data_IF_731134565963
#
_entry.id   IF_731134565963
#
_cell.length_a   1.000
_cell.length_b   1.000
_cell.length_c   1.000
_cell.angle_alpha   90.00
_cell.angle_beta   90.00
_cell.angle_gamma   90.00
#
_symmetry.space_group_name_H-M   'P 1'
#
loop_
_entity.id
_entity.type
_entity.pdbx_description
1 polymer ?
#
# COMPACT_ATOMS: atom_id res chain seq x y z
N UNK A 1 24.93 -40.75 1.64
CA UNK A 1 25.71 -40.36 1.21
C UNK A 1 25.91 -39.30 0.65
N UNK A 2 26.91 -38.09 1.08
CA UNK A 2 27.08 -36.99 0.90
C UNK A 2 27.94 -37.11 -1.08
N UNK A 3 27.36 -35.77 -1.63
CA UNK A 3 28.71 -35.10 -1.88
C UNK A 3 28.00 -33.39 -1.91
N UNK A 4 28.78 -32.51 -0.96
CA UNK A 4 30.03 -31.78 -1.74
C UNK A 4 29.93 -31.05 -2.98
N UNK A 5 29.06 -29.67 -3.37
CA UNK A 5 29.64 -28.76 -3.16
C UNK A 5 31.22 -28.38 -4.33
N UNK A 6 30.54 -26.99 -5.56
CA UNK A 6 31.21 -26.68 -5.62
C UNK A 6 30.70 -24.57 -6.00
N UNK A 7 31.75 -23.94 -5.00
CA UNK A 7 31.59 -22.55 -5.28
C UNK A 7 32.06 -21.98 -6.31
N UNK A 8 32.06 -20.60 -6.88
CA UNK A 8 32.69 -19.54 -7.39
C UNK A 8 32.36 -18.40 -6.95
N UNK A 9 32.88 -17.33 -6.23
CA UNK A 9 33.08 -16.69 -5.68
C UNK A 9 33.21 -15.38 -6.92
N UNK A 10 32.20 -13.99 -6.36
CA UNK A 10 32.59 -12.88 -7.41
C UNK A 10 33.86 -12.22 -6.34
N UNK A 11 34.52 -11.60 -7.61
CA UNK A 11 35.72 -10.40 -6.84
C UNK A 11 35.07 -9.13 -6.51
N UNK A 12 35.11 -8.95 -5.48
CA UNK A 12 34.75 -7.17 -4.68
C UNK A 12 35.44 -6.58 -4.98
N UNK A 13 35.78 -5.16 -5.62
CA UNK A 13 36.89 -4.31 -5.71
C UNK A 13 36.43 -3.36 -4.28
N UNK A 14 36.81 -3.33 -3.43
CA UNK A 14 36.93 -2.15 -2.12
C UNK A 14 36.96 -1.06 -2.53
N UNK A 15 36.10 -0.39 -2.11
CA UNK A 15 37.18 1.18 -1.56
C UNK A 15 36.07 1.51 -0.70
N UNK A 16 37.41 1.72 0.59
CA UNK A 16 36.96 2.55 1.98
C UNK A 16 36.36 3.72 2.37
N UNK A 17 35.64 4.07 3.06
CA UNK A 17 35.77 5.46 3.87
C UNK A 17 34.88 5.22 4.55
N UNK A 18 35.70 5.16 6.02
CA UNK A 18 35.62 5.23 7.26
C UNK A 18 34.75 6.27 7.90
N UNK A 19 33.73 6.20 8.57
CA UNK A 19 33.29 7.37 9.77
C UNK A 19 32.76 6.51 10.79
N UNK A 20 33.49 6.64 12.10
CA UNK A 20 33.06 6.38 13.13
C UNK A 20 32.42 7.31 13.89
N UNK A 21 30.87 6.65 14.88
CA UNK A 21 30.53 7.43 15.32
C UNK A 21 30.04 6.61 16.74
N UNK A 22 31.10 6.86 18.17
CA UNK A 22 30.97 5.95 19.44
C UNK A 22 29.31 6.33 19.91
N UNK A 23 28.80 5.12 20.26
CA UNK A 23 27.87 5.25 21.43
C UNK A 23 28.43 5.52 23.18
N UNK A 24 27.41 6.19 23.78
CA UNK A 24 27.54 6.16 25.32
C UNK A 24 26.36 6.13 25.67
N UNK A 25 25.73 4.97 26.05
CA UNK A 25 24.73 4.79 27.28
C UNK A 25 25.02 5.53 28.46
N UNK A 26 23.77 5.68 28.99
CA UNK A 26 23.46 5.79 30.53
C UNK A 26 22.30 5.03 30.54
N UNK A 27 21.95 4.15 31.85
CA UNK A 27 20.94 3.46 32.18
C UNK A 27 20.41 4.32 33.68
N UNK A 28 19.64 4.06 34.23
CA UNK A 28 19.07 4.25 35.41
C UNK A 28 18.34 3.61 35.55
N UNK A 29 17.80 2.60 36.23
CA UNK A 29 17.11 1.69 36.90
C UNK A 29 16.22 1.97 38.18
N UNK A 30 14.35 2.03 38.37
CA UNK A 30 14.12 1.48 39.41
C UNK A 30 12.64 0.64 39.77
N UNK A 31 12.82 -0.16 40.36
CA UNK A 31 12.22 -0.89 40.71
C UNK A 31 11.60 -0.39 41.75
N UNK A 32 9.85 -0.76 41.59
CA UNK A 32 9.27 -1.55 43.20
C UNK A 32 7.44 -1.93 42.79
N UNK A 33 7.43 -3.47 43.79
CA UNK A 33 6.18 -4.03 43.74
C UNK A 33 5.02 -3.11 44.14
N UNK A 34 3.68 -3.81 44.39
CA UNK A 34 3.38 -4.67 45.11
C UNK A 34 1.91 -5.22 44.54
N UNK A 35 1.08 -6.75 45.18
CA UNK A 35 -0.17 -7.23 45.55
C UNK A 35 -1.01 -6.61 45.40
N UNK A 36 -2.50 -6.64 45.79
CA UNK A 36 -3.28 -7.98 45.01
C UNK A 36 -5.03 -7.75 45.63
N UNK A 37 -5.91 -8.76 44.95
CA UNK A 37 -7.07 -9.00 45.25
C UNK A 37 -8.53 -8.44 45.02
N UNK A 38 -9.45 -9.33 44.69
CA UNK A 38 -10.41 -9.68 43.85
C UNK A 38 -11.50 -10.17 44.24
N UNK A 39 -12.93 -10.24 43.22
CA UNK A 39 -13.80 -10.93 43.45
C UNK A 39 -15.07 -9.97 42.08
N UNK A 40 -16.21 -10.21 42.17
CA UNK A 40 -16.76 -11.56 40.74
C UNK A 40 -18.42 -11.60 40.36
N UNK A 41 -18.89 -11.39 39.59
CA UNK A 41 -20.20 -11.55 38.82
C UNK A 41 -21.47 -10.92 38.79
N UNK A 42 -22.35 -11.23 38.53
CA UNK A 42 -22.74 -10.31 36.89
C UNK A 42 -24.24 -9.95 37.44
N UNK A 43 -24.75 -9.37 35.97
CA UNK A 43 -26.31 -9.70 35.58
C UNK A 43 -26.40 -8.95 33.82
N UNK A 44 -27.35 -9.95 33.75
CA UNK A 44 -28.21 -9.37 32.09
C UNK A 44 -28.84 -8.33 32.24
N UNK A 45 -29.41 -7.95 31.29
CA UNK A 45 -31.00 -7.79 30.76
C UNK A 45 -31.00 -6.70 29.31
N UNK A 46 -31.75 -7.39 28.90
CA UNK A 46 -31.60 -6.74 27.21
C UNK A 46 -33.52 -5.92 27.36
N UNK A 47 -34.30 -5.25 26.87
CA UNK A 47 -34.93 -4.63 26.04
C UNK A 47 -35.43 -3.37 25.53
N UNK A 48 -36.36 -3.51 24.54
CA UNK A 48 -36.78 -2.20 23.38
C UNK A 48 -37.71 -1.84 23.15
N UNK A 49 -37.98 -0.71 22.21
CA UNK A 49 -39.26 -0.50 21.61
C UNK A 49 -39.50 1.09 21.93
N UNK A 50 -39.79 1.74 21.65
CA UNK A 50 -40.65 2.09 20.04
C UNK A 50 -41.25 3.83 19.75
N UNK A 51 -40.72 4.27 18.70
CA UNK A 51 -41.15 5.46 18.48
C UNK A 51 -42.83 5.75 17.89
N UNK A 52 -43.18 7.08 18.17
CA UNK A 52 -44.29 8.38 17.52
C UNK A 52 -44.09 9.17 17.17
N UNK A 53 -44.80 10.02 16.55
CA UNK A 53 -44.76 11.68 16.88
C UNK A 53 -45.61 12.65 16.92
N UNK A 54 -44.95 13.62 17.39
CA UNK A 54 -46.27 14.92 17.04
C UNK A 54 -45.58 16.20 16.70
N UNK A 55 -46.28 16.76 16.29
CA UNK A 55 -45.95 18.21 15.46
C UNK A 55 -46.57 19.44 16.17
N UNK A 56 -45.20 20.66 16.48
CA UNK A 56 -45.26 21.87 15.60
C UNK A 56 -45.57 23.41 17.17
N UNK A 57 -44.81 23.99 16.92
CA UNK A 57 -44.49 25.26 17.41
C UNK A 57 -44.31 25.82 18.59
N UNK A 58 -42.99 26.81 18.91
CA UNK A 58 -42.74 27.16 20.18
C UNK A 58 -41.21 27.94 19.87
N UNK A 59 -41.26 29.26 20.14
CA UNK A 59 -40.20 29.98 19.93
C UNK A 59 -39.25 29.93 20.65
N UNK A 60 -38.09 30.01 20.59
CA UNK A 60 -36.55 30.10 20.96
C UNK A 60 -36.47 30.53 22.83
N UNK A 61 -35.67 28.97 23.36
CA UNK A 61 -33.96 29.64 23.88
C UNK A 61 -32.74 28.51 24.02
N UNK A 62 -31.53 28.98 23.55
CA UNK A 62 -30.94 27.85 23.63
C UNK A 62 -30.96 27.52 25.25
N UNK A 63 -30.97 26.22 25.57
CA UNK A 63 -29.86 25.86 26.82
C UNK A 63 -29.14 25.82 26.96
N UNK A 64 -28.14 26.45 27.55
CA UNK A 64 -26.70 26.39 28.08
C UNK A 64 -26.78 25.08 28.86
N UNK A 65 -26.52 24.03 28.81
CA UNK A 65 -25.90 23.08 29.73
C UNK A 65 -26.01 21.88 28.53
N UNK A 66 -24.75 21.18 28.51
CA UNK A 66 -23.98 20.37 28.60
C UNK A 66 -24.00 19.40 29.26
N UNK A 67 -25.15 18.02 29.81
CA UNK A 67 -25.04 17.31 30.45
C UNK A 67 -23.81 16.58 30.63
N UNK A 68 -22.61 17.12 31.82
CA UNK A 68 -21.39 16.02 31.75
C UNK A 68 -21.79 14.79 32.10
N UNK A 69 -21.45 13.61 31.53
CA UNK A 69 -21.58 12.22 32.37
C UNK A 69 -22.00 11.30 30.87
N UNK A 70 -21.23 10.96 29.41
CA UNK A 70 -21.84 9.82 29.11
C UNK A 70 -20.41 8.73 29.61
N UNK A 71 -21.16 7.78 30.51
CA UNK A 71 -19.98 6.80 30.76
C UNK A 71 -19.06 6.40 29.42
N UNK A 72 -17.78 6.36 29.38
CA UNK A 72 -17.20 5.62 28.57
C UNK A 72 -17.20 3.98 28.85
N UNK A 73 -17.04 3.06 27.39
CA UNK A 73 -17.00 2.08 27.43
C UNK A 73 -16.23 1.33 28.23
N UNK A 74 -15.81 0.03 28.83
CA UNK A 74 -14.91 -0.23 29.79
C UNK A 74 -13.62 -0.68 29.08
N UNK A 75 -12.68 -0.44 29.16
CA UNK A 75 -10.95 -0.68 28.17
C UNK A 75 -11.40 -2.32 28.32
N UNK A 76 -11.20 -2.72 27.17
CA UNK A 76 -11.16 -4.44 26.76
C UNK A 76 -9.66 -4.24 26.71
N UNK A 77 -9.15 -5.32 27.40
CA UNK A 77 -7.63 -5.92 27.68
C UNK A 77 -7.76 -7.25 26.54
N UNK A 78 -7.44 -7.40 25.62
CA UNK A 78 -7.07 -8.11 24.80
C UNK A 78 -5.68 -9.04 25.23
N UNK A 79 -5.60 -10.22 25.79
CA UNK A 79 -4.45 -10.28 26.44
C UNK A 79 -3.16 -10.21 25.16
N UNK A 80 -2.22 -10.38 24.66
CA UNK A 80 -1.24 -10.41 24.01
C UNK A 80 -0.29 -11.86 24.31
N UNK A 81 -1.21 -13.04 23.43
CA UNK A 81 -0.32 -14.05 23.12
C UNK A 81 0.94 -14.11 22.28
N UNK A 82 1.94 -14.38 22.98
CA UNK A 82 3.13 -14.56 22.13
C UNK A 82 3.08 -15.73 21.07
N UNK A 83 2.92 -15.44 19.48
CA UNK A 83 2.67 -16.27 18.91
C UNK A 83 4.64 -16.12 17.89
N UNK A 84 5.14 -17.38 17.32
CA UNK A 84 6.01 -17.34 16.59
C UNK A 84 5.62 -16.51 15.17
N UNK A 85 6.13 -15.78 14.94
CA UNK A 85 6.19 -14.95 14.24
C UNK A 85 7.32 -15.58 12.69
N UNK A 86 6.65 -16.66 11.83
CA UNK A 86 7.77 -16.89 10.76
C UNK A 86 7.70 -15.45 9.65
N UNK A 87 8.75 -15.20 9.22
CA UNK A 87 8.81 -14.37 8.32
C UNK A 87 9.08 -14.57 6.76
N UNK A 88 7.86 -14.30 6.01
CA UNK A 88 8.03 -14.34 4.73
C UNK A 88 9.07 -14.36 4.14
N UNK A 89 9.24 -15.26 2.93
CA UNK A 89 10.83 -15.21 2.62
C UNK A 89 10.73 -13.78 1.64
N UNK A 90 12.18 -13.21 1.97
CA UNK A 90 12.08 -11.32 2.16
C UNK A 90 12.84 -11.74 0.56
N UNK A 91 12.37 -10.61 -0.34
CA UNK A 91 13.16 -10.31 -1.86
C UNK A 91 14.56 -10.04 -1.13
N UNK A 92 15.77 -10.51 -1.28
CA UNK A 92 16.89 -10.16 -0.98
C UNK A 92 17.24 -9.63 -1.90
N UNK A 93 16.90 -9.03 -3.41
CA UNK A 93 17.69 -8.10 -4.30
C UNK A 93 17.94 -6.81 -3.91
N UNK A 94 19.04 -6.15 -4.45
CA UNK A 94 19.58 -5.02 -4.42
C UNK A 94 18.62 -4.01 -5.17
N UNK A 95 18.33 -2.55 -4.30
CA UNK A 95 17.53 -1.97 -5.32
C UNK A 95 18.27 -1.61 -6.67
N UNK A 96 17.40 -1.53 -8.12
CA UNK A 96 17.90 -0.84 -9.03
C UNK A 96 18.55 0.40 -9.09
N UNK A 97 19.84 0.59 -9.28
CA UNK A 97 20.31 1.63 -9.48
C UNK A 97 20.09 2.80 -11.19
N UNK A 98 19.22 3.91 -11.07
CA UNK A 98 18.68 4.28 -12.43
C UNK A 98 18.17 5.57 -11.18
N UNK A 99 18.40 6.48 -10.75
CA UNK A 99 17.66 7.59 -10.41
C UNK A 99 17.45 8.30 -12.26
N UNK A 100 16.25 9.01 -12.96
CA UNK A 100 16.66 9.59 -13.86
C UNK A 100 17.43 10.31 -13.80
N UNK A 101 18.41 10.83 -14.74
CA UNK A 101 19.34 11.73 -14.93
C UNK A 101 18.53 13.17 -14.77
N UNK A 102 18.85 14.09 -14.15
CA UNK A 102 18.23 15.19 -13.99
C UNK A 102 17.94 15.78 -15.50
N UNK A 103 17.20 16.15 -16.32
CA UNK A 103 17.05 16.67 -17.19
C UNK A 103 16.42 18.35 -17.21
N UNK A 104 17.54 19.11 -17.67
CA UNK A 104 16.92 20.43 -17.84
C UNK A 104 15.33 20.45 -18.51
N UNK A 105 14.39 21.18 -18.19
CA UNK A 105 13.06 21.23 -18.96
C UNK A 105 13.36 22.51 -20.28
N UNK A 106 14.46 23.13 -20.57
CA UNK A 106 14.97 24.04 -20.91
C UNK A 106 15.88 23.25 -22.48
N UNK A 107 16.26 21.95 -21.91
CA UNK A 107 16.94 21.13 -22.76
C UNK A 107 16.92 19.48 -22.79
N UNK A 108 15.40 19.04 -23.62
CA UNK A 108 15.21 17.85 -22.92
C UNK A 108 16.28 16.97 -23.60
N UNK A 109 16.37 15.49 -23.15
CA UNK A 109 17.24 14.24 -23.85
C UNK A 109 17.01 14.17 -24.85
N UNK A 110 17.72 14.08 -25.86
CA UNK A 110 17.31 14.20 -27.36
C UNK A 110 17.33 12.49 -27.82
N UNK A 111 15.75 12.76 -28.60
CA UNK A 111 15.18 11.63 -29.01
C UNK A 111 15.67 10.41 -28.79
N UNK A 112 15.16 9.15 -28.64
CA UNK A 112 16.05 8.00 -28.13
C UNK A 112 16.95 7.81 -27.05
N UNK A 113 17.16 8.99 -26.25
CA UNK A 113 17.90 8.92 -25.02
C UNK A 113 17.48 7.77 -23.95
N UNK A 114 18.00 7.46 -23.17
CA UNK A 114 17.67 6.07 -22.46
C UNK A 114 17.65 6.84 -21.27
N UNK A 115 16.52 7.44 -20.90
CA UNK A 115 15.96 8.30 -19.68
C UNK A 115 15.16 7.34 -18.99
N UNK A 116 14.61 6.66 -19.29
CA UNK A 116 13.30 5.92 -18.91
C UNK A 116 14.31 4.60 -18.37
N UNK A 117 14.36 3.87 -17.35
CA UNK A 117 14.62 2.83 -17.00
C UNK A 117 14.46 1.36 -17.47
N UNK A 118 15.40 0.60 -18.38
CA UNK A 118 14.86 -0.10 -19.02
C UNK A 118 14.16 -1.32 -18.07
N UNK A 119 13.05 -1.20 -17.75
CA UNK A 119 12.20 -3.05 -16.84
C UNK A 119 12.17 -4.04 -17.16
N UNK A 120 12.26 -4.19 -19.06
CA UNK A 120 11.90 -5.51 -19.71
C UNK A 120 13.01 -6.79 -19.58
N UNK A 121 14.22 -6.25 -18.94
CA UNK A 121 14.88 -7.81 -19.05
C UNK A 121 14.64 -8.11 -17.31
N UNK A 122 14.22 -7.05 -16.22
CA UNK A 122 13.59 -7.78 -15.42
C UNK A 122 11.90 -8.81 -15.34
N UNK A 123 11.61 -7.85 -16.23
CA UNK A 123 10.31 -8.78 -16.33
C UNK A 123 10.13 -9.96 -17.17
N UNK A 124 11.29 -10.23 -18.30
CA UNK A 124 11.64 -11.35 -18.85
C UNK A 124 12.18 -12.12 -18.06
N UNK A 125 12.99 -11.98 -17.08
CA UNK A 125 13.38 -13.41 -15.76
C UNK A 125 11.65 -13.39 -14.86
N UNK A 126 11.40 -12.91 -14.73
CA UNK A 126 9.92 -12.38 -13.99
C UNK A 126 9.15 -13.39 -14.52
N UNK A 127 8.79 -13.45 -15.94
CA UNK A 127 7.70 -14.04 -16.68
C UNK A 127 8.54 -15.70 -17.02
N UNK A 128 9.84 -15.81 -17.07
CA UNK A 128 10.18 -16.90 -16.96
C UNK A 128 9.76 -17.77 -16.08
N UNK A 129 9.97 -17.44 -14.57
CA UNK A 129 9.70 -17.84 -13.19
C UNK A 129 8.15 -17.99 -13.11
N UNK A 130 7.62 -17.08 -13.61
CA UNK A 130 6.46 -17.15 -13.11
C UNK A 130 5.67 -18.52 -14.23
N UNK A 131 5.93 -18.62 -15.45
CA UNK A 131 5.91 -19.46 -16.37
C UNK A 131 6.03 -21.14 -15.63
N UNK A 132 7.50 -21.10 -15.45
CA UNK A 132 7.80 -22.41 -14.49
C UNK A 132 6.85 -22.78 -13.43
N UNK A 133 6.94 -21.71 -12.93
CA UNK A 133 5.79 -21.70 -11.72
C UNK A 133 4.65 -22.72 -11.59
N UNK A 134 3.97 -22.19 -12.57
CA UNK A 134 2.50 -22.56 -12.88
C UNK A 134 2.50 -23.61 -13.62
N UNK A 135 3.83 -23.83 -14.57
CA UNK A 135 4.03 -25.00 -15.67
C UNK A 135 2.87 -26.06 -14.88
N UNK A 136 3.55 -26.81 -13.76
CA UNK A 136 2.62 -27.49 -13.24
C UNK A 136 1.53 -27.35 -12.01
N UNK A 137 0.44 -26.51 -12.36
CA UNK A 137 -0.37 -25.89 -11.61
C UNK A 137 -1.63 -26.72 -12.62
N UNK A 138 -2.91 -27.25 -12.02
CA UNK A 138 -4.27 -27.96 -12.29
C UNK A 138 -4.61 -26.27 -12.95
N UNK A 139 -5.54 -26.86 -13.27
CA UNK A 139 -7.12 -25.41 -13.73
C UNK A 139 -7.16 -25.05 -12.57
N UNK A 140 -7.75 -25.63 -11.55
CA UNK A 140 -8.23 -25.37 -10.38
C UNK A 140 -7.25 -24.42 -10.29
N UNK A 141 -5.96 -25.19 -9.56
CA UNK A 141 -4.66 -24.36 -8.82
C UNK A 141 -4.40 -23.10 -9.56
N UNK A 142 -4.82 -22.69 -10.99
CA UNK A 142 -4.78 -21.67 -11.83
C UNK A 142 -5.78 -20.31 -11.55
N UNK A 143 -7.34 -21.66 -11.48
CA UNK A 143 -8.45 -20.40 -11.08
C UNK A 143 -8.21 -19.62 -9.44
N UNK A 144 -7.55 -20.58 -8.56
CA UNK A 144 -7.42 -20.05 -7.14
C UNK A 144 -6.55 -18.76 -6.98
N UNK A 145 -5.06 -18.76 -8.02
CA UNK A 145 -4.31 -17.45 -8.26
C UNK A 145 -5.05 -16.39 -8.88
N UNK A 146 -6.34 -16.34 -9.51
CA UNK A 146 -7.31 -15.28 -10.21
C UNK A 146 -8.00 -15.19 -9.49
N UNK A 147 -8.79 -15.56 -8.15
CA UNK A 147 -9.68 -15.47 -7.09
C UNK A 147 -9.04 -15.06 -5.61
N UNK A 148 -10.45 -14.51 -5.56
CA UNK A 148 -9.52 -13.54 -4.26
C UNK A 148 -10.58 -14.52 -2.92
N UNK A 149 -9.98 -14.75 -2.05
CA UNK A 149 -10.72 -15.62 -1.16
C UNK A 149 -11.99 -15.52 -0.43
N UNK A 150 -12.55 -14.10 -0.79
CA UNK A 150 -13.79 -13.75 -0.31
C UNK A 150 -13.89 -12.72 0.67
N UNK A 151 -14.66 -11.57 0.92
CA UNK A 151 -14.40 -10.37 1.77
C UNK A 151 -14.43 -11.24 3.17
N UNK A 152 -13.43 -10.55 4.11
CA UNK A 152 -13.19 -10.70 5.40
C UNK A 152 -12.90 -12.35 5.68
N UNK A 153 -12.31 -12.80 4.63
CA UNK A 153 -11.74 -14.44 4.42
C UNK A 153 -10.81 -14.55 4.59
N UNK A 154 -9.73 -13.43 5.00
CA UNK A 154 -7.98 -13.55 5.18
C UNK A 154 -7.83 -12.40 5.88
N UNK A 155 -6.53 -12.25 6.19
CA UNK A 155 -6.22 -11.70 7.43
C UNK A 155 -6.11 -10.05 6.38
N UNK A 156 -5.67 -10.14 5.03
CA UNK A 156 -6.15 -8.65 4.38
C UNK A 156 -6.83 -8.09 4.18
N UNK A 157 -6.90 -6.79 3.31
CA UNK A 157 -8.61 -5.82 2.37
C UNK A 157 -8.74 -6.94 1.75
N UNK A 158 -7.78 -7.53 0.82
CA UNK A 158 -8.04 -8.55 -0.23
C UNK A 158 -6.59 -10.02 0.37
N UNK A 159 -7.14 -11.57 -0.33
CA UNK A 159 -6.34 -12.44 -0.44
C UNK A 159 -6.86 -13.01 -1.47
N UNK A 160 -5.54 -13.67 -2.16
CA UNK A 160 -5.38 -14.78 -2.69
C UNK A 160 -4.99 -16.01 -2.44
N UNK A 161 -5.77 -17.15 -1.98
CA UNK A 161 -5.76 -18.27 -1.29
C UNK A 161 -4.41 -18.77 -1.71
N UNK A 162 -3.53 -19.81 -0.60
CA UNK A 162 -2.31 -20.99 -0.95
C UNK A 162 -2.53 -21.64 -2.01
N UNK A 163 -1.34 -22.54 -2.29
CA UNK A 163 -1.40 -23.68 -3.35
C UNK A 163 -0.39 -24.46 -2.64
N UNK A 164 -1.24 -25.32 -1.92
CA UNK A 164 -0.49 -26.44 -0.95
C UNK A 164 0.94 -27.16 -1.85
N UNK A 165 1.78 -27.37 -1.14
CA UNK A 165 2.67 -27.59 -1.47
C UNK A 165 2.73 -29.22 -1.54
N UNK A 166 2.38 -29.75 -2.85
CA UNK A 166 2.13 -31.21 -3.71
C UNK A 166 3.41 -31.22 -4.10
N UNK A 167 4.10 -31.79 -4.40
CA UNK A 167 5.25 -32.24 -5.18
C UNK A 167 6.06 -31.20 -5.14
N UNK A 168 6.33 -30.15 -4.50
CA UNK A 168 7.10 -28.88 -4.48
C UNK A 168 7.02 -27.82 -5.16
N UNK A 169 5.31 -27.94 -5.22
CA UNK A 169 4.76 -27.20 -6.06
C UNK A 169 4.15 -25.53 -5.46
N UNK A 170 4.30 -25.50 -3.73
CA UNK A 170 3.21 -24.82 -3.28
C UNK A 170 3.69 -23.37 -3.32
N UNK A 171 2.58 -22.64 -3.46
CA UNK A 171 2.57 -21.03 -3.26
C UNK A 171 1.70 -20.25 -2.24
N UNK A 172 2.47 -19.34 -1.30
CA UNK A 172 1.63 -18.60 -0.25
C UNK A 172 0.69 -17.84 -0.37
N UNK A 173 -0.30 -17.48 -1.34
CA UNK A 173 -0.97 -16.70 -2.07
C UNK A 173 -0.38 -15.23 -1.95
N UNK A 174 -1.31 -14.56 -1.94
CA UNK A 174 -1.11 -12.78 -2.02
C UNK A 174 -1.84 -12.39 -0.89
N UNK A 175 -1.68 -11.20 -0.01
CA UNK A 175 -2.05 -10.27 0.76
C UNK A 175 -1.78 -8.83 -0.35
N UNK A 176 -3.01 -8.46 -0.12
CA UNK A 176 -3.41 -7.30 -0.89
C UNK A 176 -4.08 -6.30 0.36
N UNK A 177 -3.34 -5.23 0.61
CA UNK A 177 -3.66 -4.64 1.63
C UNK A 177 -3.91 -2.62 0.99
N UNK A 178 -4.70 -2.51 2.01
CA UNK A 178 -4.51 -0.97 1.72
C UNK A 178 -3.39 -0.09 2.57
N UNK A 179 -3.19 1.36 2.07
CA UNK A 179 -3.28 2.46 1.15
C UNK A 179 -2.77 2.84 0.95
N UNK A 180 -2.56 3.63 0.13
CA UNK A 180 -1.34 4.82 -0.83
C UNK A 180 -1.08 5.83 0.01
N UNK A 181 -1.44 6.06 1.54
CA UNK A 181 -1.01 6.32 2.13
C UNK A 181 -0.12 5.92 4.05
N UNK A 182 0.17 4.27 3.47
CA UNK A 182 0.18 3.33 4.58
C UNK A 182 -0.47 2.35 5.16
N UNK A 183 -0.19 1.66 5.93
CA UNK A 183 -0.92 0.20 5.95
C UNK A 183 -1.86 0.26 7.09
N UNK A 184 -3.41 0.26 6.28
CA UNK A 184 -4.85 -0.02 6.79
C UNK A 184 -4.98 -1.14 7.54
N UNK A 185 -5.80 -0.51 9.18
CA UNK A 185 -5.97 -1.46 9.71
C UNK A 185 -5.26 -2.43 10.29
N UNK A 186 -3.67 -2.11 10.70
CA UNK A 186 -2.71 -2.43 11.69
C UNK A 186 -2.32 -1.71 12.82
N UNK A 187 -2.04 -1.97 13.97
CA UNK A 187 -0.97 -1.29 14.41
C UNK A 187 0.23 -0.89 14.37
N UNK A 188 0.88 -0.25 14.93
CA UNK A 188 2.42 0.23 14.68
C UNK A 188 2.86 0.55 13.27
N UNK A 189 1.92 1.47 12.40
CA UNK A 189 2.11 1.62 11.36
C UNK A 189 2.32 3.65 11.54
N UNK A 190 2.94 3.89 10.38
CA UNK A 190 2.87 5.07 10.08
C UNK A 190 1.42 5.48 9.19
N UNK A 191 1.09 6.71 10.14
CA UNK A 191 0.17 7.20 8.66
C UNK A 191 0.86 8.85 8.18
N UNK A 192 1.20 8.48 7.03
CA UNK A 192 1.67 9.62 5.86
C UNK A 192 1.21 10.36 5.46
N UNK A 193 1.22 11.30 5.10
CA UNK A 193 1.01 12.41 3.61
C UNK A 193 0.03 11.95 2.88
N UNK A 194 -0.98 12.74 2.60
CA UNK A 194 -1.84 12.44 1.39
C UNK A 194 -0.99 12.18 0.58
N UNK A 195 -1.09 11.74 -0.88
CA UNK A 195 -0.51 12.12 -2.05
C UNK A 195 -0.72 13.77 -2.84
N UNK A 196 -1.85 14.68 -2.31
CA UNK A 196 -1.94 15.44 -2.81
C UNK A 196 -0.80 16.63 -2.29
N UNK A 197 -0.52 16.03 -0.74
CA UNK A 197 0.75 16.72 0.02
C UNK A 197 2.29 16.80 -0.51
N UNK A 198 1.92 15.17 -1.09
CA UNK A 198 3.21 14.97 -0.95
C UNK A 198 3.40 15.54 -2.71
N UNK A 199 2.51 16.20 -3.69
CA UNK A 199 2.70 16.60 -5.06
C UNK A 199 3.34 17.94 -4.74
N UNK A 200 1.93 18.61 -3.73
CA UNK A 200 2.48 19.83 -3.19
C UNK A 200 4.06 20.32 -2.81
N UNK A 201 4.72 19.02 -2.62
CA UNK A 201 6.12 19.87 -2.05
C UNK A 201 7.27 19.98 -3.30
N UNK A 202 6.43 19.28 -4.63
CA UNK A 202 6.96 19.64 -6.05
C UNK A 202 8.51 18.63 -6.14
N UNK A 203 8.97 17.78 -5.18
CA UNK A 203 10.08 17.51 -4.79
C UNK A 203 9.61 16.04 -5.11
N UNK A 204 10.68 15.38 -6.10
CA UNK A 204 10.94 14.28 -6.73
C UNK A 204 11.11 13.21 -5.42
N UNK A 205 12.79 13.53 -4.47
CA UNK A 205 13.24 12.73 -3.89
C UNK A 205 11.91 12.58 -2.45
N UNK A 206 11.45 13.64 -1.74
CA UNK A 206 10.17 13.49 -1.03
C UNK A 206 9.42 12.67 -1.41
N UNK A 207 8.99 12.26 -2.11
CA UNK A 207 8.30 11.66 -2.99
C UNK A 207 8.16 10.18 -2.55
N UNK A 208 9.69 9.86 -3.58
CA UNK A 208 10.23 8.65 -3.30
C UNK A 208 10.52 7.90 -2.11
N UNK A 209 11.15 9.07 -1.15
CA UNK A 209 11.21 8.63 0.16
C UNK A 209 10.01 8.32 0.89
N UNK A 210 8.70 8.75 0.95
CA UNK A 210 7.56 8.45 1.27
C UNK A 210 6.90 7.12 0.54
N UNK A 211 7.43 6.96 -0.37
CA UNK A 211 7.28 5.17 -1.16
C UNK A 211 8.08 4.11 -0.12
N UNK A 212 9.83 4.73 -0.27
CA UNK A 212 10.49 3.91 0.29
C UNK A 212 9.99 3.32 2.05
N UNK A 213 9.47 4.42 2.91
CA UNK A 213 9.24 4.41 4.21
C UNK A 213 7.49 3.92 4.27
N UNK A 214 7.01 3.90 3.21
CA UNK A 214 5.83 2.89 2.90
C UNK A 214 5.74 1.38 2.51
N UNK A 215 6.73 1.25 1.76
CA UNK A 215 7.30 -0.17 1.40
C UNK A 215 7.56 -0.80 2.29
N UNK A 216 8.69 -0.03 3.13
CA UNK A 216 9.26 -1.05 4.50
C UNK A 216 8.03 -1.35 5.26
N UNK A 217 6.78 -0.79 5.29
CA UNK A 217 5.74 -0.93 6.22
C UNK A 217 5.13 -2.21 5.87
N UNK A 218 4.57 -1.91 4.59
CA UNK A 218 4.15 -2.79 4.02
C UNK A 218 4.44 -3.98 3.97
N UNK A 219 5.91 -4.49 3.63
CA UNK A 219 6.97 -5.83 3.52
C UNK A 219 6.99 -6.03 5.15
N UNK A 220 7.14 -5.18 6.27
CA UNK A 220 7.27 -5.62 7.79
C UNK A 220 5.75 -6.24 8.37
N UNK A 221 4.60 -6.23 7.68
CA UNK A 221 3.55 -6.33 7.99
C UNK A 221 3.22 -7.89 7.20
N UNK A 222 3.69 -8.32 5.93
CA UNK A 222 3.91 -9.42 5.29
C UNK A 222 3.00 -9.24 4.18
N UNK A 223 2.38 -7.76 3.51
CA UNK A 223 1.94 -7.31 2.29
C UNK A 223 2.79 -7.69 1.28
N UNK A 224 2.06 -8.46 0.10
CA UNK A 224 2.58 -8.45 -0.85
C UNK A 224 2.18 -7.34 -2.03
N UNK A 225 0.92 -6.90 -1.72
CA UNK A 225 0.60 -5.66 -2.94
C UNK A 225 0.32 -4.68 -1.80
N UNK A 226 0.41 -3.43 -2.04
CA UNK A 226 0.08 -2.15 -1.50
C UNK A 226 -0.68 -1.38 -2.38
N UNK A 227 -2.09 -1.47 -1.81
CA UNK A 227 -3.43 -1.00 -3.34
C UNK A 227 -3.09 1.05 -3.25
N UNK A 228 -1.94 0.64 -3.83
CA UNK A 228 -1.38 1.97 -4.11
C UNK A 228 -0.13 2.72 -5.46
N UNK A 229 -0.35 3.36 -5.77
CA UNK A 229 -1.05 5.26 -5.65
C UNK A 229 -2.09 4.86 -6.18
N UNK A 230 -2.56 5.92 -5.92
CA UNK A 230 -3.62 6.45 -6.96
C UNK A 230 -3.64 7.79 -7.26
N UNK A 231 -4.17 7.70 -8.89
CA UNK A 231 -3.75 8.67 -9.97
C UNK A 231 -4.75 9.38 -10.53
N UNK A 232 -6.13 9.35 -10.03
CA UNK A 232 -6.98 10.27 -10.69
C UNK A 232 -7.13 11.41 -10.45
N UNK A 233 -6.82 12.24 -11.80
CA UNK A 233 -6.58 13.68 -11.83
C UNK A 233 -7.70 14.87 -11.34
N UNK A 234 -8.65 14.34 -10.88
CA UNK A 234 -9.10 15.33 -9.67
C UNK A 234 -10.19 16.79 -10.77
N UNK A 235 -10.67 16.03 -11.90
CA UNK A 235 -11.04 16.65 -12.79
C UNK A 235 -11.95 17.57 -11.94
N UNK A 236 -12.82 17.39 -10.99
CA UNK A 236 -14.04 18.01 -10.53
C UNK A 236 -13.28 18.20 -9.41
N UNK A 237 -13.40 19.20 -8.71
CA UNK A 237 -12.75 19.99 -7.65
C UNK A 237 -13.50 19.32 -6.21
N UNK A 238 -14.74 19.50 -6.53
CA UNK A 238 -15.57 18.44 -4.96
C UNK A 238 -15.75 17.10 -5.14
N UNK A 239 -14.61 16.37 -6.39
CA UNK A 239 -13.96 14.72 -6.23
C UNK A 239 -13.59 14.44 -4.53
N UNK A 240 -14.79 13.45 -4.37
CA UNK A 240 -14.28 12.77 -2.30
C UNK A 240 -13.04 12.31 -2.64
N UNK A 241 -12.34 11.69 -3.34
CA UNK A 241 -10.89 11.17 -3.25
C UNK A 241 -10.01 11.41 -4.22
N UNK A 242 -9.99 12.79 -4.44
CA UNK A 242 -9.05 13.58 -5.12
C UNK A 242 -7.66 13.87 -4.34
N UNK A 243 -7.70 14.29 -3.09
CA UNK A 243 -6.67 13.94 -2.46
C UNK A 243 -6.02 12.66 -2.07
N UNK A 244 -6.16 11.80 -2.22
CA UNK A 244 -5.15 10.09 -2.24
C UNK A 244 -4.73 10.25 -3.48
N UNK A 245 -4.65 11.09 -4.49
CA UNK A 245 -3.85 11.28 -5.68
C UNK A 245 -3.25 12.44 -5.67
N UNK A 246 -2.27 13.24 -6.87
CA UNK A 246 -1.24 14.12 -6.82
C UNK A 246 -1.49 15.68 -7.64
N UNK A 247 -3.02 15.74 -7.55
CA UNK A 247 -3.61 16.97 -8.31
C UNK A 247 -4.19 16.66 -9.55
N UNK A 248 -4.37 17.93 -10.23
CA UNK A 248 -4.73 18.06 -11.67
C UNK A 248 -4.34 18.23 -12.91
N UNK A 249 -2.87 18.25 -12.54
CA UNK A 249 -1.95 18.18 -13.66
C UNK A 249 -1.35 16.65 -13.91
N UNK A 250 -1.82 16.19 -15.24
CA UNK A 250 -0.75 14.57 -15.79
C UNK A 250 -0.14 14.54 -15.55
N UNK A 251 1.16 15.40 -16.04
CA UNK A 251 2.45 14.77 -16.01
C UNK A 251 2.68 15.24 -14.40
N UNK A 252 2.50 16.38 -13.99
CA UNK A 252 2.54 16.02 -12.25
C UNK A 252 2.53 15.01 -11.35
N UNK A 253 1.31 14.57 -11.92
CA UNK A 253 0.53 13.13 -11.12
C UNK A 253 1.30 11.77 -11.75
N UNK A 254 1.59 11.96 -13.15
CA UNK A 254 2.86 10.88 -13.43
C UNK A 254 3.94 10.86 -13.09
N UNK A 255 4.55 11.79 -12.55
CA UNK A 255 6.27 11.89 -12.17
C UNK A 255 5.92 11.37 -10.51
N UNK A 256 4.70 12.11 -10.06
CA UNK A 256 4.92 11.54 -8.23
C UNK A 256 4.48 9.65 -8.43
N UNK A 257 3.50 9.42 -9.30
CA UNK A 257 3.29 7.95 -9.54
C UNK A 257 4.57 7.36 -9.43
N UNK A 258 5.37 7.50 -10.50
CA UNK A 258 6.43 7.10 -10.94
C UNK A 258 7.51 7.27 -9.57
N UNK A 259 7.86 8.10 -9.30
CA UNK A 259 8.78 8.07 -7.55
C UNK A 259 8.30 7.52 -6.89
N UNK A 260 6.73 7.24 -6.47
CA UNK A 260 6.18 6.31 -5.16
C UNK A 260 6.28 5.13 -5.56
N UNK A 261 5.96 4.64 -7.05
CA UNK A 261 6.28 3.20 -6.98
C UNK A 261 7.71 2.58 -7.14
N UNK A 262 8.94 3.12 -7.31
CA UNK A 262 10.38 3.12 -7.65
C UNK A 262 10.68 2.81 -5.97
N UNK A 263 9.99 4.09 -5.31
CA UNK A 263 10.26 3.55 -4.03
C UNK A 263 9.56 2.67 -3.00
N UNK A 264 8.38 2.09 -3.38
CA UNK A 264 7.48 1.18 -2.95
C UNK A 264 8.19 0.04 -3.57
N UNK A 265 8.15 -0.49 -4.64
CA UNK A 265 8.77 -1.44 -5.06
C UNK A 265 10.50 -1.71 -4.70
N UNK A 266 11.05 -0.97 -4.52
CA UNK A 266 12.76 -1.11 -4.08
C UNK A 266 12.94 -2.17 -2.81
N UNK A 267 11.62 -1.83 -1.71
CA UNK A 267 11.20 -2.26 -0.58
C UNK A 267 11.03 -3.62 -0.99
N UNK A 268 10.12 -4.34 -2.00
CA UNK A 268 10.14 -5.26 -2.25
C UNK A 268 8.82 -5.72 -2.00
N UNK A 269 7.92 -4.43 -1.62
CA UNK A 269 6.41 -4.96 -1.95
C UNK A 269 6.34 -4.43 -3.65
N UNK A 270 4.81 -5.03 -3.81
CA UNK A 270 4.23 -4.77 -4.92
C UNK A 270 3.87 -3.27 -5.38
N UNK A 271 3.91 -2.54 -6.32
CA UNK A 271 2.96 -1.39 -6.23
C UNK A 271 1.53 -1.38 -6.82
N UNK A 272 0.17 -1.12 -6.96
CA UNK A 272 -0.79 -1.52 -7.40
C UNK A 272 -1.44 0.55 -7.70
N UNK A 273 -0.92 0.61 -9.04
CA UNK A 273 -1.51 1.93 -9.72
C UNK A 273 -3.32 2.06 -10.21
N UNK A 274 -3.92 3.06 -9.48
CA UNK A 274 -4.98 2.87 -9.18
C UNK A 274 -5.78 4.37 -9.31
N UNK A 275 -6.97 4.31 -10.05
CA UNK A 275 -7.97 3.52 -10.37
C UNK A 275 -8.29 3.47 -12.09
N UNK A 276 -7.47 2.80 -12.48
CA UNK A 276 -8.04 2.75 -13.85
C UNK A 276 -9.08 2.45 -14.41
N UNK A 277 -9.85 3.18 -14.87
CA UNK A 277 -9.92 4.61 -15.67
C UNK A 277 -10.63 5.44 -15.22
N UNK A 278 -10.87 6.71 -14.93
CA UNK A 278 -11.81 8.10 -15.51
C UNK A 278 -12.85 7.87 -14.70
N UNK A 279 -12.65 7.38 -12.94
CA UNK A 279 -13.80 7.58 -11.67
C UNK A 279 -13.04 8.64 -11.29
N UNK A 280 -13.51 9.99 -12.10
CA UNK A 280 -13.23 11.31 -11.64
C UNK A 280 -14.27 11.69 -10.34
N UNK A 281 -15.52 11.36 -10.22
CA UNK A 281 -16.09 11.54 -9.16
C UNK A 281 -16.91 10.30 -8.56
N UNK A 282 -17.30 10.33 -6.48
CA UNK A 282 -17.64 9.30 -5.96
C UNK A 282 -19.43 9.20 -6.55
N UNK A 283 -19.87 10.20 -7.03
CA UNK A 283 -21.42 10.06 -7.34
C UNK A 283 -21.69 9.06 -8.28
N UNK A 284 -22.08 8.15 -7.51
CA UNK A 284 -22.70 7.04 -8.60
C UNK A 284 -21.88 6.50 -9.30
N UNK A 285 -20.48 6.20 -8.64
CA UNK A 285 -19.13 5.20 -8.80
C UNK A 285 -19.08 4.31 -9.63
N UNK A 286 -20.21 3.41 -8.85
CA UNK A 286 -20.82 1.76 -9.55
C UNK A 286 -21.75 1.75 -10.33
N UNK A 287 -22.20 2.86 -10.97
CA UNK A 287 -23.54 2.94 -11.86
C UNK A 287 -23.25 4.18 -13.31
N UNK A 288 -22.36 4.47 -13.10
CA UNK A 288 -22.21 5.81 -14.03
C UNK A 288 -21.13 5.22 -14.90
N UNK A 289 -21.37 5.87 -16.23
CA UNK A 289 -20.34 6.39 -17.52
C UNK A 289 -19.69 7.02 -17.60
N UNK A 290 -18.31 7.18 -17.72
CA UNK A 290 -17.57 8.19 -18.06
C UNK A 290 -17.07 8.10 -19.80
N UNK A 291 -17.36 8.73 -20.07
CA UNK A 291 -17.34 9.06 -21.60
C UNK A 291 -15.85 9.99 -21.79
N UNK A 292 -15.06 9.87 -22.90
CA UNK A 292 -14.16 10.86 -22.97
C UNK A 292 -13.54 10.41 -24.43
N UNK A 293 -13.41 11.57 -25.39
CA UNK A 293 -12.79 11.14 -26.60
C UNK A 293 -10.92 10.62 -26.36
N UNK A 294 -10.77 10.04 -27.36
CA UNK A 294 -9.34 9.09 -27.71
C UNK A 294 -8.50 10.20 -27.35
N UNK A 295 -8.18 11.09 -27.86
CA UNK A 295 -7.47 12.00 -27.37
C UNK A 295 -7.01 12.67 -26.03
N UNK A 296 -8.32 13.26 -25.37
CA UNK A 296 -8.66 13.02 -24.01
C UNK A 296 -8.00 12.11 -23.01
N UNK A 297 -8.64 11.09 -23.03
CA UNK A 297 -7.71 10.00 -22.47
C UNK A 297 -6.12 9.20 -22.65
N UNK A 298 -5.56 9.50 -24.11
CA UNK A 298 -4.20 9.29 -24.13
C UNK A 298 -3.62 10.41 -23.27
N UNK A 299 -4.03 11.85 -23.57
CA UNK A 299 -3.13 12.84 -23.23
C UNK A 299 -3.33 13.35 -21.91
N UNK A 300 -4.45 13.07 -21.39
CA UNK A 300 -4.81 13.69 -19.83
C UNK A 300 -4.76 12.62 -19.12
N UNK A 301 -5.47 11.56 -18.89
CA UNK A 301 -5.92 10.49 -17.94
C UNK A 301 -4.99 8.98 -17.69
N UNK A 302 -4.64 9.23 -19.25
CA UNK A 302 -3.90 7.62 -19.23
C UNK A 302 -2.28 7.74 -18.91
N UNK A 303 -1.88 9.08 -19.09
CA UNK A 303 -0.38 10.12 -18.94
C UNK A 303 -0.01 8.99 -17.55
N UNK A 304 -0.82 9.37 -16.13
CA UNK A 304 -0.03 8.59 -15.04
C UNK A 304 0.15 7.54 -14.97
N UNK A 305 -0.59 6.33 -15.98
CA UNK A 305 -0.48 5.04 -15.79
C UNK A 305 0.28 4.81 -16.80
N UNK A 306 0.42 5.69 -18.22
CA UNK A 306 1.46 5.54 -18.91
C UNK A 306 3.41 5.41 -17.82
N UNK A 307 3.26 6.34 -17.11
CA UNK A 307 4.43 6.69 -16.09
C UNK A 307 4.48 5.66 -14.97
N UNK A 308 3.44 5.05 -15.06
CA UNK A 308 3.75 3.52 -13.39
C UNK A 308 4.25 2.83 -14.31
N UNK A 309 3.99 2.56 -15.84
CA UNK A 309 4.18 1.22 -16.53
C UNK A 309 6.11 1.33 -16.86
N UNK A 310 5.99 3.03 -17.11
CA UNK A 310 7.61 2.94 -17.01
C UNK A 310 8.35 2.92 -15.87
N UNK A 311 7.58 3.00 -14.33
CA UNK A 311 8.40 2.52 -13.45
C UNK A 311 8.29 1.04 -12.83
N UNK A 312 7.85 0.21 -14.09
CA UNK A 312 7.69 -1.13 -13.61
C UNK A 312 6.73 -1.62 -12.97
N UNK A 313 5.42 -0.56 -12.72
CA UNK A 313 4.42 -1.06 -11.65
C UNK A 313 3.67 -2.99 -11.90
N UNK A 314 4.07 -2.88 -10.78
CA UNK A 314 3.54 -4.50 -10.75
C UNK A 314 2.42 -5.40 -10.99
N UNK A 315 1.36 -4.11 -10.66
CA UNK A 315 0.15 -4.13 -11.09
C UNK A 315 -1.01 -2.94 -10.96
N UNK A 316 -2.15 -3.12 -11.41
CA UNK A 316 -2.79 -2.19 -11.97
C UNK A 316 -4.05 -2.59 -11.27
N UNK A 317 -5.63 -1.87 -10.76
CA UNK A 317 -6.39 -1.77 -10.39
C UNK A 317 -7.89 -1.50 -11.08
N UNK A 318 -8.50 -1.58 -11.63
CA UNK A 318 -9.99 -1.44 -12.76
C UNK A 318 -10.48 -0.46 -11.57
N UNK A 319 -11.10 1.07 -12.10
CA UNK A 319 -12.23 1.25 -11.94
C UNK A 319 -13.49 0.69 -11.76
N UNK A 320 -14.78 1.57 -10.88
CA UNK A 320 -15.99 0.57 -10.52
C UNK A 320 -16.63 1.17 -11.87
N UNK A 321 -16.27 3.00 -12.36
CA UNK A 321 -17.32 3.20 -13.13
C UNK A 321 -17.32 2.36 -14.81
N UNK A 322 -18.26 2.17 -15.23
CA UNK A 322 -18.14 1.96 -16.83
C UNK A 322 -17.18 3.37 -17.59
#
# INVERSE_FOLDING_TARGET
>A
MVPLWLACLPLALAQQSSLSATSSALASSSSLSESASSSVVPTSVSASTSVAPTSADGTSAAPSSWPSGVPTQPRVHVPIKQYSFTPFPTPSQSSVPGLFPDTDPSSPPSVGAAVIPNFQPAWNAAYEKAKTKIAGFTLEEKVNVTTGSGWQKGPCVGNIAAIEPRDGRGWPGLCLQDSPLGVRLVDYATAFPAGINAAATWNRELIRARGVAMGKEHRGKGVNIALGPMMNLGRVAQGGRNWEGFGADPFLTGEAAYETILGMQQEGVQACAKHLILNEQEHKRTSSSSNADDRTIHEVYAHPFLRSIQAGVTSMMCSYSA
#
